data_IF_266509162436
#
_entry.id   IF_266509162436
#
_cell.length_a   1.000
_cell.length_b   1.000
_cell.length_c   1.000
_cell.angle_alpha   90.00
_cell.angle_beta   90.00
_cell.angle_gamma   90.00
#
_symmetry.space_group_name_H-M   'P 1'
#
loop_
_entity.id
_entity.type
_entity.pdbx_description
1 polymer ?
#
# COMPACT_ATOMS: atom_id res chain seq x y z
N UNK A 1 -30.37 47.52 -3.67
CA UNK A 1 -29.91 46.91 -2.43
C UNK A 1 -29.25 45.27 -3.39
N UNK A 2 -27.93 45.04 -3.11
CA UNK A 2 -27.46 43.83 -3.30
C UNK A 2 -27.61 42.78 -2.86
N UNK A 3 -27.76 42.08 -3.56
CA UNK A 3 -28.46 40.41 -2.57
C UNK A 3 -26.98 39.68 -1.66
N UNK A 4 -27.07 40.14 -0.52
CA UNK A 4 -26.20 39.34 0.73
C UNK A 4 -25.17 40.74 1.14
N UNK A 5 -25.86 41.51 0.83
CA UNK A 5 -25.21 42.94 1.79
C UNK A 5 -26.39 43.47 3.13
N UNK A 6 -26.18 43.56 4.32
CA UNK A 6 -26.79 44.15 5.12
C UNK A 6 -26.67 45.46 5.49
N UNK A 7 -26.80 46.55 5.65
CA UNK A 7 -25.74 47.73 6.44
C UNK A 7 -27.13 47.92 7.20
N UNK A 8 -25.76 48.03 8.50
CA UNK A 8 -27.29 48.25 10.19
C UNK A 8 -27.45 49.66 10.40
N UNK A 9 -26.38 50.68 9.32
CA UNK A 9 -26.78 52.13 9.43
C UNK A 9 -25.25 52.92 9.41
N UNK A 10 -25.18 54.43 9.55
CA UNK A 10 -23.92 55.29 8.80
C UNK A 10 -23.24 54.84 10.42
N UNK A 11 -22.29 55.02 10.06
CA UNK A 11 -20.90 54.53 11.12
C UNK A 11 -21.04 53.25 11.71
N UNK A 12 -21.79 52.44 11.09
CA UNK A 12 -22.18 51.00 11.78
C UNK A 12 -21.39 49.94 10.82
N UNK A 13 -21.37 48.81 11.61
CA UNK A 13 -20.69 47.52 10.57
C UNK A 13 -21.36 47.45 9.14
N UNK A 14 -21.41 46.99 8.46
CA UNK A 14 -22.11 46.07 7.60
C UNK A 14 -21.89 44.55 7.57
N UNK A 15 -22.83 43.87 6.96
CA UNK A 15 -22.83 42.38 6.78
C UNK A 15 -22.66 41.84 5.36
N UNK A 16 -21.31 40.95 4.74
CA UNK A 16 -21.70 40.69 3.63
C UNK A 16 -21.81 38.80 3.99
N UNK A 17 -22.57 38.94 2.38
CA UNK A 17 -22.65 37.59 2.57
C UNK A 17 -21.68 36.51 1.72
N UNK A 18 -20.91 35.69 2.05
CA UNK A 18 -20.08 35.40 1.00
C UNK A 18 -20.15 33.75 1.16
N UNK A 19 -19.56 32.62 0.75
CA UNK A 19 -19.19 31.25 0.15
C UNK A 19 -19.12 30.80 1.40
N UNK A 20 -18.69 31.47 2.63
CA UNK A 20 -17.60 30.90 3.76
C UNK A 20 -18.77 31.22 4.75
N UNK A 21 -20.05 32.08 4.68
CA UNK A 21 -20.81 32.86 5.57
C UNK A 21 -20.57 34.24 5.99
N UNK A 22 -21.51 34.72 6.57
CA UNK A 22 -21.61 35.96 6.86
C UNK A 22 -20.51 36.92 7.60
N UNK A 23 -19.34 37.70 6.89
CA UNK A 23 -18.52 38.59 7.07
C UNK A 23 -19.02 39.93 7.77
N UNK A 24 -18.18 41.00 8.72
CA UNK A 24 -18.84 41.53 9.18
C UNK A 24 -17.65 42.85 8.93
N UNK A 25 -18.10 43.70 8.22
CA UNK A 25 -17.01 44.74 8.08
C UNK A 25 -17.35 46.31 8.36
N UNK A 26 -16.20 47.17 8.80
CA UNK A 26 -16.68 48.24 8.97
C UNK A 26 -15.97 49.26 10.40
N UNK A 27 -16.21 49.87 10.56
CA UNK A 27 -15.69 50.73 12.19
C UNK A 27 -16.75 50.48 13.26
N UNK A 28 -15.99 49.73 14.40
CA UNK A 28 -16.90 49.25 15.46
C UNK A 28 -16.47 50.68 16.35
N UNK A 29 -17.85 50.81 17.38
CA UNK A 29 -17.11 51.48 18.17
C UNK A 29 -16.41 51.64 19.49
N UNK A 30 -15.42 52.41 19.23
CA UNK A 30 -14.06 51.96 19.64
C UNK A 30 -14.36 52.08 21.45
N UNK A 31 -15.22 50.67 22.12
CA UNK A 31 -15.08 50.75 23.83
C UNK A 31 -13.16 50.21 23.53
N UNK A 32 -12.61 50.85 24.61
CA UNK A 32 -11.29 49.69 25.15
C UNK A 32 -11.63 48.65 25.67
N UNK A 33 -11.75 47.53 24.70
CA UNK A 33 -11.60 46.18 24.94
C UNK A 33 -10.49 45.67 24.20
N UNK A 34 -9.45 45.36 24.97
CA UNK A 34 -8.22 44.54 24.87
C UNK A 34 -9.02 43.28 24.01
N UNK A 35 -9.13 43.53 22.40
CA UNK A 35 -9.21 42.43 21.65
C UNK A 35 -8.39 41.31 22.06
N UNK A 36 -8.24 40.69 22.89
CA UNK A 36 -7.32 39.29 22.96
C UNK A 36 -7.66 38.12 22.11
N UNK A 37 -7.51 38.46 20.86
CA UNK A 37 -7.90 37.40 19.32
C UNK A 37 -7.09 36.27 19.93
N UNK A 38 -7.65 35.67 20.48
CA UNK A 38 -7.64 34.20 20.92
C UNK A 38 -8.17 33.51 20.26
N UNK A 39 -6.85 32.73 19.09
CA UNK A 39 -7.08 31.70 18.21
C UNK A 39 -7.39 30.41 18.65
N UNK A 40 -8.82 30.00 19.47
CA UNK A 40 -8.85 28.66 19.92
C UNK A 40 -8.61 27.57 18.52
N UNK A 41 -7.80 27.52 18.71
CA UNK A 41 -6.97 26.50 17.65
C UNK A 41 -7.08 24.96 18.55
N UNK A 42 -8.12 24.03 18.90
CA UNK A 42 -8.08 22.94 18.94
C UNK A 42 -7.35 22.10 17.84
N UNK A 43 -5.68 22.28 18.40
CA UNK A 43 -5.31 21.37 17.33
C UNK A 43 -4.97 19.88 17.95
N UNK A 44 -5.79 18.97 16.96
CA UNK A 44 -5.61 17.73 17.13
C UNK A 44 -4.39 17.46 16.94
N UNK A 45 -3.73 16.09 17.25
CA UNK A 45 -2.31 16.13 17.17
C UNK A 45 -2.63 15.29 15.00
N UNK A 46 -1.29 15.55 14.85
CA UNK A 46 -0.92 15.66 13.86
C UNK A 46 -1.41 13.62 13.71
N UNK A 47 -0.82 13.02 14.39
CA UNK A 47 -0.99 11.70 14.49
C UNK A 47 -2.53 11.43 14.53
N UNK A 48 -3.45 12.20 14.86
CA UNK A 48 -4.84 12.11 14.55
C UNK A 48 -6.05 12.22 13.74
N UNK A 49 -5.03 13.13 13.14
CA UNK A 49 -5.53 14.04 12.14
C UNK A 49 -5.40 13.33 10.10
N UNK A 50 -3.73 12.99 10.52
CA UNK A 50 -3.34 12.36 9.12
C UNK A 50 -4.48 11.19 8.87
N UNK A 51 -4.59 9.78 9.55
CA UNK A 51 -5.47 9.01 9.68
C UNK A 51 -7.25 9.34 8.89
N UNK A 52 -7.02 10.18 9.43
CA UNK A 52 -8.42 10.42 9.31
C UNK A 52 -8.81 11.72 7.65
N UNK A 53 -7.74 12.09 7.32
CA UNK A 53 -6.98 12.41 5.98
C UNK A 53 -7.33 11.65 5.10
N UNK A 54 -6.86 10.81 5.29
CA UNK A 54 -6.58 9.61 4.60
C UNK A 54 -8.10 8.83 4.73
N UNK A 55 -8.75 8.29 5.14
CA UNK A 55 -9.62 8.25 5.05
C UNK A 55 -10.50 8.85 4.42
N UNK A 56 -11.01 10.07 4.66
CA UNK A 56 -11.94 11.04 3.55
C UNK A 56 -11.82 10.96 2.19
N UNK A 57 -10.27 10.98 2.30
CA UNK A 57 -10.27 10.90 0.40
C UNK A 57 -10.19 9.48 -0.59
N UNK A 58 -9.65 8.32 0.91
CA UNK A 58 -10.20 7.40 0.16
C UNK A 58 -11.68 7.10 -0.08
N UNK A 59 -11.98 7.12 -1.74
CA UNK A 59 -13.08 6.51 -2.09
C UNK A 59 -13.58 5.30 -1.42
N UNK A 60 -14.70 5.23 -1.05
CA UNK A 60 -15.30 3.59 -0.35
C UNK A 60 -14.95 2.98 -1.99
N UNK A 61 -13.63 1.84 -1.86
CA UNK A 61 -13.52 1.05 -2.75
C UNK A 61 -14.17 -0.60 -2.26
N UNK A 62 -15.17 -0.24 -3.13
CA UNK A 62 -15.86 -1.97 -3.68
C UNK A 62 -14.98 -2.30 -4.37
N UNK A 63 -13.99 -3.30 -3.62
CA UNK A 63 -13.34 -3.77 -4.38
C UNK A 63 -13.70 -4.79 -5.45
N UNK A 64 -14.10 -4.05 -6.75
CA UNK A 64 -14.72 -4.72 -7.69
C UNK A 64 -13.46 -5.61 -8.17
N UNK A 65 -13.51 -6.81 -7.44
CA UNK A 65 -12.40 -7.61 -8.09
C UNK A 65 -12.76 -8.65 -9.67
N UNK A 66 -11.89 -7.66 -10.38
CA UNK A 66 -12.14 -8.32 -11.87
C UNK A 66 -12.10 -10.20 -11.58
N UNK A 67 -12.44 -10.35 -12.98
CA UNK A 67 -12.05 -12.00 -12.90
C UNK A 67 -10.80 -12.52 -12.79
N UNK A 68 -10.16 -11.86 -13.56
CA UNK A 68 -8.47 -11.94 -13.19
C UNK A 68 -7.82 -11.99 -12.33
N UNK A 69 -8.82 -10.57 -11.01
CA UNK A 69 -8.23 -10.55 -9.65
C UNK A 69 -8.46 -11.77 -9.01
N UNK A 70 -9.85 -12.00 -8.64
CA UNK A 70 -10.08 -13.32 -8.09
C UNK A 70 -9.02 -14.58 -8.68
N UNK A 71 -8.67 -14.63 -9.88
CA UNK A 71 -8.10 -16.11 -10.80
C UNK A 71 -6.67 -15.78 -9.75
N UNK A 72 -6.09 -15.09 -9.59
CA UNK A 72 -4.62 -14.35 -9.22
C UNK A 72 -5.07 -14.75 -7.92
N UNK A 73 -6.05 -14.23 -7.03
CA UNK A 73 -6.16 -14.66 -5.19
C UNK A 73 -5.96 -16.23 -5.27
N UNK A 74 -7.31 -16.58 -6.24
CA UNK A 74 -7.13 -18.20 -5.95
C UNK A 74 -6.19 -18.59 -6.23
N UNK A 75 -5.04 -18.12 -6.89
CA UNK A 75 -3.56 -19.12 -7.63
C UNK A 75 -2.60 -18.69 -6.07
N UNK A 76 -2.34 -17.88 -5.69
CA UNK A 76 -1.83 -17.19 -4.76
C UNK A 76 -2.54 -18.46 -3.27
N UNK A 77 -3.70 -18.39 -2.77
CA UNK A 77 -3.94 -19.36 -1.99
C UNK A 77 -3.80 -20.34 -1.99
N UNK A 78 -4.11 -21.08 -3.57
CA UNK A 78 -3.91 -22.92 -3.58
C UNK A 78 -2.63 -23.04 -3.58
N UNK A 79 -1.24 -22.49 -4.10
CA UNK A 79 0.19 -22.14 -4.86
C UNK A 79 0.97 -21.95 -3.41
N UNK A 80 0.95 -20.65 -3.24
CA UNK A 80 1.66 -20.24 -1.84
C UNK A 80 1.46 -20.49 -0.78
N UNK A 81 2.08 -20.78 0.03
CA UNK A 81 1.84 -21.45 1.47
C UNK A 81 3.39 -20.63 2.36
N UNK A 82 3.26 -20.48 3.58
CA UNK A 82 4.18 -20.00 4.43
C UNK A 82 5.05 -20.91 4.72
N UNK A 83 5.80 -20.77 5.14
CA UNK A 83 6.99 -22.24 6.24
C UNK A 83 7.04 -21.76 7.49
N UNK A 84 7.31 -22.60 8.15
CA UNK A 84 7.61 -22.53 9.71
C UNK A 84 8.80 -21.43 10.07
N UNK A 85 9.77 -21.11 9.13
CA UNK A 85 10.72 -20.32 9.29
C UNK A 85 10.29 -18.99 8.51
N UNK A 86 9.21 -18.67 8.17
CA UNK A 86 8.72 -17.49 7.46
C UNK A 86 8.70 -16.93 6.13
N UNK A 87 9.70 -17.98 5.25
CA UNK A 87 9.93 -17.92 3.80
C UNK A 87 8.58 -18.53 3.34
N UNK A 88 8.41 -18.08 1.42
CA UNK A 88 6.87 -18.40 1.10
C UNK A 88 7.24 -19.50 0.38
N UNK A 89 6.83 -20.51 0.17
CA UNK A 89 6.85 -21.49 -0.92
C UNK A 89 5.98 -21.53 -2.35
N UNK A 90 6.08 -21.65 -3.06
CA UNK A 90 4.93 -21.24 -4.19
C UNK A 90 5.35 -22.80 -4.78
N UNK A 91 4.19 -23.13 -5.54
CA UNK A 91 4.53 -24.49 -6.29
C UNK A 91 3.99 -23.89 -7.62
N UNK A 92 5.01 -23.74 -8.36
CA UNK A 92 4.94 -23.66 -9.79
C UNK A 92 4.66 -24.68 -10.40
N UNK A 93 2.83 -24.29 -11.20
CA UNK A 93 2.00 -25.26 -11.61
C UNK A 93 2.78 -25.17 -13.62
N UNK A 94 3.39 -26.78 -13.74
CA UNK A 94 3.76 -27.00 -14.68
C UNK A 94 2.63 -27.20 -15.75
N UNK A 95 3.02 -27.06 -16.80
CA UNK A 95 1.91 -26.76 -18.23
C UNK A 95 1.95 -28.19 -18.48
N UNK A 96 0.61 -28.81 -17.95
CA UNK A 96 -0.61 -30.02 -18.22
C UNK A 96 -0.21 -30.50 -19.36
N UNK A 97 -0.39 -29.44 -20.57
CA UNK A 97 -0.59 -29.76 -21.91
C UNK A 97 0.46 -30.52 -22.96
N UNK A 98 1.17 -30.22 -22.40
CA UNK A 98 2.77 -31.14 -23.28
C UNK A 98 2.57 -32.35 -22.97
N UNK A 99 2.10 -32.97 -23.97
CA UNK A 99 2.56 -34.55 -24.74
C UNK A 99 4.09 -34.56 -24.98
N UNK A 100 5.01 -33.39 -24.85
CA UNK A 100 6.29 -33.13 -25.04
C UNK A 100 6.84 -33.61 -23.59
N UNK A 101 6.12 -33.87 -22.66
CA UNK A 101 6.99 -34.39 -21.27
C UNK A 101 6.20 -36.03 -20.87
N UNK A 102 6.30 -36.59 -22.14
CA UNK A 102 6.61 -37.92 -22.07
C UNK A 102 7.70 -38.26 -21.49
N UNK A 103 7.81 -38.72 -19.83
CA UNK A 103 9.35 -39.05 -19.52
C UNK A 103 9.68 -40.04 -20.67
N UNK A 104 10.55 -39.30 -21.95
CA UNK A 104 11.75 -40.05 -22.00
C UNK A 104 12.72 -41.21 -21.18
N UNK A 105 13.82 -41.21 -22.08
CA UNK A 105 15.10 -42.23 -20.80
C UNK A 105 15.86 -41.55 -20.30
N UNK A 106 15.14 -39.69 -19.72
CA UNK A 106 15.73 -38.76 -18.74
C UNK A 106 16.42 -39.01 -17.53
N UNK A 107 15.76 -40.37 -17.21
CA UNK A 107 16.29 -41.17 -15.98
C UNK A 107 17.51 -41.56 -16.18
N UNK A 108 17.40 -42.64 -17.43
CA UNK A 108 18.72 -42.98 -17.54
C UNK A 108 19.54 -42.34 -17.99
N UNK A 109 19.54 -41.12 -18.68
CA UNK A 109 20.92 -40.54 -19.08
C UNK A 109 21.11 -39.54 -17.67
N UNK A 110 20.18 -39.31 -16.57
CA UNK A 110 20.75 -38.78 -15.65
C UNK A 110 20.99 -39.73 -14.56
N UNK A 111 20.92 -41.01 -14.46
CA UNK A 111 21.45 -41.68 -13.63
C UNK A 111 23.20 -42.20 -14.70
N UNK A 112 22.90 -42.56 -15.99
CA UNK A 112 24.42 -42.53 -16.45
C UNK A 112 25.11 -41.31 -16.20
N UNK A 113 24.52 -39.81 -15.99
CA UNK A 113 25.57 -38.69 -16.35
C UNK A 113 25.58 -38.66 -14.50
N UNK A 114 24.98 -39.04 -13.43
CA UNK A 114 24.92 -38.94 -11.83
C UNK A 114 26.54 -40.00 -11.53
N UNK A 115 26.62 -41.77 -11.55
CA UNK A 115 27.05 -41.99 -11.83
C UNK A 115 28.74 -42.00 -12.61
N UNK A 116 28.71 -41.52 -14.07
CA UNK A 116 29.97 -40.81 -14.25
C UNK A 116 31.00 -39.64 -13.12
N UNK A 117 29.70 -38.80 -12.48
CA UNK A 117 29.91 -37.80 -11.84
C UNK A 117 30.56 -38.53 -10.65
N UNK A 118 30.01 -39.25 -9.69
CA UNK A 118 30.50 -40.16 -8.41
C UNK A 118 31.63 -40.76 -9.28
N UNK A 119 32.56 -41.36 -10.40
CA UNK A 119 33.54 -41.85 -10.80
C UNK A 119 34.38 -40.79 -10.83
N UNK A 120 34.66 -39.57 -11.18
CA UNK A 120 35.14 -38.86 -11.10
C UNK A 120 35.61 -37.97 -9.93
N UNK A 121 34.37 -37.66 -9.57
CA UNK A 121 34.66 -37.71 -7.88
C UNK A 121 35.37 -38.11 -7.12
N UNK A 122 35.25 -39.74 -7.15
CA UNK A 122 35.91 -40.61 -6.64
C UNK A 122 37.44 -40.58 -6.72
N UNK A 123 37.53 -40.68 -8.38
CA UNK A 123 39.24 -40.32 -8.85
C UNK A 123 39.89 -39.26 -8.07
N UNK A 124 39.18 -37.97 -8.20
CA UNK A 124 40.09 -37.31 -7.66
C UNK A 124 39.78 -36.72 -6.73
N UNK A 125 41.04 -37.08 -5.82
CA UNK A 125 40.66 -36.56 -3.95
C UNK A 125 40.66 -35.46 -3.41
N UNK A 126 40.61 -34.32 -4.27
CA UNK A 126 40.90 -33.31 -3.63
C UNK A 126 39.98 -31.93 -3.54
N UNK A 127 38.70 -32.66 -3.08
CA UNK A 127 37.47 -31.63 -3.04
C UNK A 127 37.06 -31.68 -1.59
N UNK A 128 38.01 -32.24 -0.50
CA UNK A 128 38.13 -32.12 1.01
C UNK A 128 39.06 -30.75 1.80
N UNK A 129 39.76 -30.30 0.90
CA UNK A 129 40.38 -29.07 0.61
C UNK A 129 39.94 -27.71 0.50
N UNK A 130 38.25 -27.68 0.06
CA UNK A 130 37.72 -26.63 -0.25
C UNK A 130 36.52 -26.41 1.00
N UNK A 131 36.23 -27.76 1.06
CA UNK A 131 34.68 -27.76 2.29
C UNK A 131 35.34 -27.36 3.86
N UNK A 132 36.67 -27.04 4.46
CA UNK A 132 36.98 -26.83 5.69
C UNK A 132 37.41 -25.26 5.56
N UNK A 133 37.37 -24.40 4.94
CA UNK A 133 37.82 -23.37 4.36
C UNK A 133 36.45 -22.14 4.74
N UNK A 134 35.72 -22.34 5.10
CA UNK A 134 34.65 -21.07 6.02
C UNK A 134 33.48 -21.99 7.36
#
# INVERSE_FOLDING_TARGET
MTPGLIRLGPNLPTLQNSYLGWIVEGPIPNQSCCLNVSLFSQSQSVDELLPKFWQLEEVSTKRFLSPEDKLCEQKFLNFVQRTNSGAFQENLPLRKENNYLKPGDSYSFAARRFFSLEKQLCRTKNYLLGINAL
#
